data_IF_722238139926
#
_entry.id   IF_722238139926
#
_cell.length_a   1.000
_cell.length_b   1.000
_cell.length_c   1.000
_cell.angle_alpha   90.00
_cell.angle_beta   90.00
_cell.angle_gamma   90.00
#
_symmetry.space_group_name_H-M   'P 1'
#
loop_
_entity.id
_entity.type
_entity.pdbx_description
1 polymer ?
#
# COMPACT_ATOMS: atom_id res chain seq x y z
N UNK A 1 12.56 7.37 6.21
CA UNK A 1 11.95 8.12 5.81
C UNK A 1 11.04 7.00 5.44
N UNK A 2 9.13 7.45 5.13
CA UNK A 2 8.10 6.77 4.59
C UNK A 2 7.25 7.60 4.00
N UNK A 3 7.37 7.95 2.71
CA UNK A 3 6.77 8.36 1.80
C UNK A 3 5.66 7.40 1.32
N UNK A 4 4.13 8.22 1.87
CA UNK A 4 3.43 7.27 0.99
C UNK A 4 2.65 7.90 -0.60
N UNK A 5 1.93 7.53 -1.19
CA UNK A 5 1.36 7.88 -2.56
C UNK A 5 2.38 8.82 -3.27
N UNK A 6 3.70 8.33 -3.14
CA UNK A 6 5.04 8.88 -4.24
C UNK A 6 4.34 9.47 -5.57
N UNK A 7 3.64 8.68 -6.36
CA UNK A 7 2.90 9.11 -7.54
C UNK A 7 2.39 10.37 -7.67
N UNK A 8 1.78 11.01 -6.24
CA UNK A 8 1.19 12.21 -6.56
C UNK A 8 2.58 13.47 -6.30
N UNK A 9 3.77 13.06 -6.48
CA UNK A 9 4.64 14.45 -6.02
C UNK A 9 4.38 14.74 -7.32
N UNK A 10 4.39 16.50 -6.65
CA UNK A 10 4.69 17.06 -8.51
C UNK A 10 6.02 16.98 -9.21
N UNK A 11 6.47 16.97 -10.39
CA UNK A 11 7.57 16.91 -10.80
C UNK A 11 8.55 17.47 -10.29
N UNK A 12 8.53 18.97 -9.53
CA UNK A 12 9.58 19.67 -9.18
C UNK A 12 10.30 19.07 -7.87
N UNK A 13 9.19 18.16 -6.72
CA UNK A 13 9.68 17.80 -5.96
C UNK A 13 10.10 16.43 -6.36
N UNK A 14 9.74 15.44 -7.46
CA UNK A 14 10.59 14.00 -7.71
C UNK A 14 12.22 14.52 -8.60
N UNK A 15 12.43 15.77 -9.09
CA UNK A 15 13.62 16.31 -8.85
C UNK A 15 14.52 16.71 -7.77
N UNK A 16 14.26 16.65 -6.83
CA UNK A 16 14.62 17.40 -5.60
C UNK A 16 14.89 15.91 -4.73
N UNK A 17 13.77 15.02 -5.18
CA UNK A 17 13.88 14.01 -4.39
C UNK A 17 15.26 12.90 -5.16
N UNK A 18 15.26 13.06 -6.57
CA UNK A 18 16.31 11.93 -7.50
C UNK A 18 17.21 12.66 -6.96
N UNK A 19 17.89 13.93 -6.63
CA UNK A 19 19.29 14.62 -6.45
C UNK A 19 19.46 14.13 -4.80
N UNK A 20 18.34 14.21 -3.78
CA UNK A 20 18.74 14.01 -2.72
C UNK A 20 19.19 12.36 -2.51
N UNK A 21 18.30 11.44 -2.99
CA UNK A 21 18.71 10.03 -3.13
C UNK A 21 20.08 9.98 -3.91
N UNK A 22 20.99 10.73 -4.88
CA UNK A 22 21.83 11.05 -5.44
C UNK A 22 22.75 11.42 -4.42
N UNK A 23 22.90 12.21 -4.12
CA UNK A 23 23.60 13.24 -3.36
C UNK A 23 24.17 13.11 -1.61
N UNK A 24 23.23 12.71 -1.36
CA UNK A 24 22.24 12.42 0.05
C UNK A 24 21.99 14.11 0.84
N UNK A 25 22.18 14.80 0.21
CA UNK A 25 21.99 15.86 -0.09
C UNK A 25 20.93 16.90 0.17
N UNK A 26 20.62 17.85 0.69
CA UNK A 26 19.59 18.61 0.56
C UNK A 26 19.26 19.84 1.43
N UNK A 27 18.80 20.76 0.87
CA UNK A 27 17.96 22.62 1.23
C UNK A 27 17.00 22.56 1.95
N UNK A 28 17.18 23.39 2.59
CA UNK A 28 15.66 23.40 3.27
C UNK A 28 15.06 24.80 2.68
N UNK A 29 14.02 24.69 2.31
CA UNK A 29 13.19 26.18 1.80
C UNK A 29 13.83 27.32 2.46
N UNK A 30 13.94 28.53 2.00
CA UNK A 30 14.72 29.65 1.88
C UNK A 30 16.10 29.83 2.70
N UNK A 31 17.07 28.10 2.90
CA UNK A 31 18.20 28.07 3.43
C UNK A 31 18.92 28.62 1.87
N UNK A 32 20.20 29.24 1.97
CA UNK A 32 21.64 28.86 0.79
C UNK A 32 22.18 27.64 1.04
N UNK A 33 22.48 27.11 2.40
CA UNK A 33 22.97 25.91 2.98
C UNK A 33 22.61 24.40 2.37
N UNK A 34 23.51 23.66 1.90
CA UNK A 34 23.23 22.65 1.93
C UNK A 34 23.18 21.54 3.10
N UNK A 35 22.57 20.61 3.53
CA UNK A 35 22.79 19.64 4.48
C UNK A 35 22.53 18.45 3.99
N UNK A 36 23.62 17.39 4.87
CA UNK A 36 23.61 16.41 4.88
C UNK A 36 22.47 15.28 5.45
N UNK A 37 22.12 14.27 5.31
CA UNK A 37 21.28 12.85 5.67
C UNK A 37 21.32 11.67 5.17
N UNK A 38 21.44 10.93 6.56
CA UNK A 38 21.85 9.58 5.76
C UNK A 38 20.14 8.81 6.65
N UNK A 39 19.40 8.68 5.43
CA UNK A 39 18.09 8.10 5.47
C UNK A 39 17.85 6.95 4.65
N UNK A 40 17.39 6.03 5.42
CA UNK A 40 16.63 4.90 4.80
C UNK A 40 15.15 5.02 4.10
N UNK A 41 14.76 5.29 3.10
CA UNK A 41 13.43 5.14 2.25
C UNK A 41 12.81 4.13 1.67
N UNK A 42 11.43 4.33 2.17
CA UNK A 42 10.46 3.49 2.25
C UNK A 42 9.59 3.80 1.20
N UNK A 43 9.19 4.05 -0.23
CA UNK A 43 8.11 4.95 -0.83
C UNK A 43 6.87 3.69 -1.23
N UNK A 44 5.45 4.05 -1.26
CA UNK A 44 4.26 3.44 -1.44
C UNK A 44 4.17 4.23 -2.49
N UNK A 45 2.89 3.13 -3.36
CA UNK A 45 2.17 4.26 -4.47
C UNK A 45 1.02 3.24 -5.10
N UNK A 46 -0.12 3.53 -5.04
CA UNK A 46 -1.64 2.93 -5.99
C UNK A 46 -1.38 2.64 -7.27
N UNK A 47 -0.95 3.42 -7.72
CA UNK A 47 -0.54 4.09 -9.05
C UNK A 47 0.55 2.85 -9.37
N UNK A 48 0.22 2.81 -11.10
CA UNK A 48 1.69 2.17 -11.41
C UNK A 48 2.41 3.14 -11.96
N UNK A 49 3.77 3.33 -11.37
CA UNK A 49 4.90 4.62 -11.48
C UNK A 49 5.59 4.26 -12.94
N UNK A 50 5.35 3.18 -13.70
CA UNK A 50 6.55 3.25 -15.19
C UNK A 50 5.74 4.01 -16.11
N UNK A 51 4.65 4.95 -15.69
CA UNK A 51 4.47 6.06 -16.69
C UNK A 51 5.07 7.06 -16.67
N UNK A 52 6.12 7.16 -17.69
CA UNK A 52 6.72 8.16 -17.70
C UNK A 52 6.25 9.42 -17.68
N UNK A 53 4.89 9.93 -18.05
CA UNK A 53 4.24 11.35 -17.67
C UNK A 53 3.72 11.48 -16.91
N UNK A 54 4.05 10.61 -16.11
CA UNK A 54 3.09 11.00 -14.30
C UNK A 54 4.65 10.67 -13.39
N UNK A 55 5.50 10.27 -13.70
CA UNK A 55 6.66 10.00 -12.74
C UNK A 55 7.64 9.65 -13.56
N UNK A 56 9.53 10.69 -13.03
CA UNK A 56 9.93 10.69 -13.39
C UNK A 56 10.88 9.20 -13.71
N UNK A 57 11.30 8.89 -14.68
CA UNK A 57 11.94 7.61 -15.05
C UNK A 57 13.66 7.29 -14.09
N UNK A 58 14.22 8.15 -13.91
CA UNK A 58 15.27 8.49 -13.23
C UNK A 58 15.14 7.90 -11.72
N UNK A 59 14.05 8.57 -11.30
CA UNK A 59 13.49 8.19 -9.82
C UNK A 59 12.75 6.88 -9.85
N UNK A 60 12.49 6.49 -10.57
CA UNK A 60 11.81 4.93 -10.62
C UNK A 60 12.60 3.99 -10.31
N UNK A 61 13.74 4.30 -11.54
CA UNK A 61 14.62 3.02 -11.15
C UNK A 61 15.40 3.26 -9.88
N UNK A 62 15.91 4.29 -9.26
CA UNK A 62 16.26 4.59 -7.75
C UNK A 62 15.45 4.05 -7.11
N UNK A 63 14.48 4.20 -6.94
CA UNK A 63 13.31 3.46 -5.83
C UNK A 63 13.11 1.93 -6.07
N UNK A 64 12.93 1.02 -7.48
CA UNK A 64 12.44 0.15 -7.77
C UNK A 64 13.65 -0.99 -7.63
N UNK A 65 14.95 -0.73 -7.27
CA UNK A 65 15.55 -1.60 -6.79
C UNK A 65 14.79 -2.72 -5.72
N UNK A 66 14.04 -2.66 -4.94
CA UNK A 66 13.65 -3.72 -4.14
C UNK A 66 12.11 -3.27 -4.16
N UNK A 67 11.52 -3.89 -4.76
CA UNK A 67 9.50 -3.65 -5.06
C UNK A 67 8.94 -4.67 -4.15
N UNK A 68 7.52 -4.35 -3.56
CA UNK A 68 7.17 -5.29 -2.86
C UNK A 68 5.63 -5.40 -3.17
N UNK A 69 5.07 -6.03 -3.98
CA UNK A 69 3.65 -6.02 -4.53
C UNK A 69 2.75 -6.75 -2.96
N UNK A 70 1.62 -5.70 -3.20
CA UNK A 70 0.67 -6.42 -1.71
C UNK A 70 -0.31 -6.35 -2.55
N UNK A 71 -0.59 -7.37 -2.35
CA UNK A 71 -2.15 -8.60 -3.27
C UNK A 71 -2.82 -7.89 -2.63
N UNK A 72 -3.98 -7.79 -3.30
CA UNK A 72 -5.42 -7.22 -2.39
C UNK A 72 -6.04 -8.23 -2.07
N UNK A 73 -6.62 -7.87 -0.40
CA UNK A 73 -7.00 -8.62 0.43
C UNK A 73 -8.41 -9.87 -0.13
N UNK A 74 -9.02 -9.48 -1.42
CA UNK A 74 -10.11 -10.62 -1.89
C UNK A 74 -8.89 -11.80 -2.39
N UNK A 75 -7.29 -11.73 -2.58
CA UNK A 75 -6.73 -12.82 -3.12
C UNK A 75 -6.24 -13.14 -2.20
N UNK A 76 -6.36 -13.30 -0.43
CA UNK A 76 -5.19 -13.64 0.58
C UNK A 76 -6.37 -14.65 1.27
N UNK A 77 -7.66 -14.91 0.95
CA UNK A 77 -7.97 -16.12 1.76
C UNK A 77 -8.55 -16.29 3.24
N UNK A 78 -7.99 -17.11 3.95
CA UNK A 78 -7.79 -16.81 5.26
C UNK A 78 -7.58 -15.95 6.05
N UNK A 79 -7.17 -14.63 5.74
CA UNK A 79 -6.30 -13.17 6.07
C UNK A 79 -7.61 -12.41 6.69
N UNK A 80 -8.37 -12.68 5.28
CA UNK A 80 -9.87 -12.15 6.09
C UNK A 80 -10.29 -12.17 7.30
N UNK A 81 -10.28 -13.42 7.52
CA UNK A 81 -10.88 -14.19 8.70
C UNK A 81 -10.14 -13.21 10.36
N UNK A 82 -8.29 -13.90 10.04
CA UNK A 82 -7.71 -13.47 11.15
C UNK A 82 -7.28 -12.09 10.83
N UNK A 83 -7.90 -10.92 10.16
CA UNK A 83 -7.85 -9.44 9.81
C UNK A 83 -8.91 -9.43 11.55
N UNK A 84 -9.81 -10.03 10.63
CA UNK A 84 -11.42 -9.67 11.30
C UNK A 84 -11.43 -9.33 12.41
N UNK A 85 -11.02 -11.14 13.09
CA UNK A 85 -11.02 -11.52 14.21
C UNK A 85 -9.90 -10.48 15.24
N UNK A 86 -8.80 -10.20 14.62
CA UNK A 86 -7.66 -8.92 14.91
C UNK A 86 -8.66 -7.88 15.76
N UNK A 87 -9.15 -7.24 14.64
CA UNK A 87 -10.10 -6.05 14.32
C UNK A 87 -10.68 -6.30 15.70
N UNK A 88 -11.82 -7.29 15.84
CA UNK A 88 -13.16 -7.45 16.96
C UNK A 88 -12.10 -7.75 18.43
N UNK A 89 -10.72 -8.25 18.36
CA UNK A 89 -10.85 -8.45 19.81
C UNK A 89 -10.06 -7.14 19.76
N UNK A 90 -9.54 -5.79 19.15
CA UNK A 90 -8.83 -5.03 19.93
C UNK A 90 -9.62 -4.04 20.13
N UNK A 91 -11.22 -4.16 19.64
CA UNK A 91 -12.34 -3.51 20.19
C UNK A 91 -13.02 -3.72 21.34
N UNK A 92 -13.09 -5.53 21.48
CA UNK A 92 -13.52 -6.05 22.44
C UNK A 92 -12.52 -5.74 23.93
N UNK A 93 -10.63 -5.54 23.80
CA UNK A 93 -9.97 -5.11 24.75
C UNK A 93 -10.15 -3.70 24.65
N UNK A 94 -10.61 -2.80 23.81
CA UNK A 94 -10.53 -1.34 24.09
C UNK A 94 -12.35 -0.87 24.90
N UNK A 95 -13.00 -1.68 24.96
CA UNK A 95 -14.41 -0.93 25.95
C UNK A 95 -14.98 -2.61 26.11
N UNK A 96 -14.02 -3.39 26.89
CA UNK A 96 -14.32 -4.33 27.84
C UNK A 96 -15.75 -5.14 27.94
N UNK A 97 -15.47 -5.61 26.22
CA UNK A 97 -16.67 -6.35 26.02
C UNK A 97 -15.89 -7.72 25.45
N UNK A 98 -16.85 -8.65 25.09
CA UNK A 98 -16.41 -9.76 24.34
C UNK A 98 -17.77 -10.52 23.54
N UNK A 99 -17.15 -10.02 22.42
CA UNK A 99 -18.63 -9.93 21.22
C UNK A 99 -17.79 -10.93 20.31
N UNK A 100 -18.06 -11.73 19.88
CA UNK A 100 -18.04 -12.76 19.15
C UNK A 100 -18.80 -13.03 17.61
N UNK A 101 -17.82 -13.12 16.39
CA UNK A 101 -18.65 -13.68 15.51
C UNK A 101 -19.75 -14.86 15.08
N UNK A 102 -20.72 -14.67 14.41
CA UNK A 102 -21.42 -15.95 14.33
C UNK A 102 -20.93 -16.78 13.21
N UNK A 103 -20.68 -17.96 13.13
CA UNK A 103 -20.54 -18.53 11.51
C UNK A 103 -20.86 -18.37 10.53
N UNK A 104 -22.12 -17.93 10.68
CA UNK A 104 -22.68 -17.50 8.64
C UNK A 104 -21.92 -15.70 8.75
N UNK A 105 -21.87 -15.43 10.23
CA UNK A 105 -21.15 -13.86 9.55
C UNK A 105 -19.48 -14.05 8.99
N UNK A 106 -18.76 -15.22 9.68
CA UNK A 106 -17.65 -15.22 9.14
C UNK A 106 -17.53 -15.66 7.72
N UNK A 107 -18.84 -16.27 7.13
CA UNK A 107 -18.88 -17.01 5.68
C UNK A 107 -19.52 -15.99 4.78
N UNK A 108 -19.92 -14.52 5.43
CA UNK A 108 -20.54 -13.36 4.91
C UNK A 108 -18.99 -12.80 4.75
N UNK A 109 -18.38 -12.73 5.23
CA UNK A 109 -17.09 -11.72 5.17
C UNK A 109 -16.21 -12.66 4.61
N UNK A 110 -15.99 -13.93 4.30
CA UNK A 110 -15.28 -14.26 3.17
C UNK A 110 -15.99 -14.77 2.12
N UNK A 111 -17.26 -14.73 1.49
CA UNK A 111 -17.66 -14.86 0.16
C UNK A 111 -17.43 -13.43 -0.33
N UNK A 112 -17.14 -11.96 0.17
CA UNK A 112 -17.07 -10.64 -0.09
C UNK A 112 -15.76 -9.86 -0.83
N UNK A 113 -15.47 -9.98 -1.78
CA UNK A 113 -14.51 -8.83 -2.60
C UNK A 113 -13.25 -7.98 -2.05
N UNK A 114 -14.21 -7.32 -0.88
CA UNK A 114 -13.56 -5.99 -0.35
C UNK A 114 -12.36 -5.09 -0.96
N UNK A 115 -13.39 -4.45 -2.04
CA UNK A 115 -12.84 -3.42 -2.84
C UNK A 115 -11.91 -2.20 -2.24
N UNK A 116 -12.34 -2.13 -0.87
CA UNK A 116 -11.86 -1.00 -0.10
C UNK A 116 -10.73 -1.84 0.82
N UNK A 117 -10.08 -2.96 0.45
CA UNK A 117 -9.25 -3.91 1.18
C UNK A 117 -9.32 -3.36 2.97
N UNK A 118 -8.66 -3.78 3.47
CA UNK A 118 -8.44 -4.17 4.97
C UNK A 118 -9.26 -2.57 5.64
N UNK A 119 -9.06 -1.12 4.85
CA UNK A 119 -9.85 -0.30 5.36
C UNK A 119 -11.89 -0.24 5.47
N UNK A 120 -12.09 -1.20 4.45
CA UNK A 120 -13.75 -1.32 4.37
C UNK A 120 -13.70 -2.57 5.21
N UNK A 121 -12.42 -3.24 5.54
CA UNK A 121 -12.79 -4.49 6.13
C UNK A 121 -13.03 -3.97 7.80
N UNK A 122 -12.05 -3.05 8.25
CA UNK A 122 -12.23 -2.87 9.86
C UNK A 122 -13.81 -1.72 9.69
N UNK A 123 -13.66 -1.12 8.96
CA UNK A 123 -14.79 -0.29 9.41
C UNK A 123 -16.71 -1.25 9.24
N UNK A 124 -16.10 -2.13 8.70
CA UNK A 124 -17.20 -3.19 8.48
C UNK A 124 -17.63 -3.86 10.14
N UNK A 125 -16.38 -4.03 10.55
CA UNK A 125 -16.17 -4.98 11.70
C UNK A 125 -16.76 -3.63 12.68
N UNK A 126 -15.85 -2.73 12.95
CA UNK A 126 -16.17 -1.78 13.79
C UNK A 126 -17.58 -1.18 13.99
N UNK A 127 -18.43 -0.74 12.60
CA UNK A 127 -19.69 -0.72 12.09
C UNK A 127 -20.44 -1.96 13.13
N UNK A 128 -20.09 -3.25 13.10
CA UNK A 128 -21.30 -4.81 13.25
C UNK A 128 -20.54 -4.60 14.40
N UNK A 129 -19.79 -4.25 15.49
CA UNK A 129 -19.41 -4.58 16.36
C UNK A 129 -20.56 -3.53 17.34
N UNK A 130 -20.71 -1.94 17.04
CA UNK A 130 -21.66 -1.26 17.49
C UNK A 130 -22.95 -1.28 17.21
N UNK A 131 -23.02 -2.00 16.43
CA UNK A 131 -24.59 -2.15 16.72
C UNK A 131 -25.32 -3.93 16.68
N UNK A 132 -24.07 -4.41 17.14
CA UNK A 132 -24.54 -6.34 17.92
C UNK A 132 -24.23 -6.00 19.74
N UNK A 133 -25.45 -6.51 20.01
CA UNK A 133 -25.31 -6.90 21.70
C UNK A 133 -23.52 -7.51 22.25
N UNK A 134 -24.07 -8.57 21.67
CA UNK A 134 -22.90 -9.62 22.04
C UNK A 134 -22.62 -10.81 21.05
N UNK A 135 -22.99 -10.73 20.35
CA UNK A 135 -22.50 -12.13 18.62
C UNK A 135 -23.28 -10.83 17.38
N UNK A 136 -21.99 -10.73 16.79
CA UNK A 136 -21.92 -10.46 15.46
C UNK A 136 -23.23 -11.29 14.68
N UNK A 137 -23.62 -11.02 14.31
CA UNK A 137 -24.76 -11.50 13.05
C UNK A 137 -24.35 -11.21 11.59
N UNK A 138 -25.10 -11.81 10.47
CA UNK A 138 -24.84 -11.77 8.99
C UNK A 138 -25.70 -10.31 8.95
N UNK A 139 -26.75 -9.73 9.61
CA UNK A 139 -27.55 -8.23 9.35
C UNK A 139 -26.87 -7.32 10.21
N UNK A 140 -26.15 -7.45 11.09
CA UNK A 140 -25.00 -6.24 11.40
C UNK A 140 -24.18 -6.02 10.11
N UNK A 141 -23.11 -6.65 9.00
CA UNK A 141 -22.73 -6.55 8.14
C UNK A 141 -23.18 -6.03 6.98
N UNK A 142 -23.03 -4.89 6.83
CA UNK A 142 -23.57 -4.28 5.64
C UNK A 142 -22.65 -3.88 4.68
N UNK A 143 -22.34 -4.79 3.80
CA UNK A 143 -21.35 -4.90 2.82
C UNK A 143 -21.87 -3.91 1.29
N UNK A 144 -20.98 -3.15 0.65
CA UNK A 144 -21.28 -2.39 -0.14
C UNK A 144 -21.73 -3.39 -1.25
N UNK A 145 -22.24 -2.47 -2.43
CA UNK A 145 -22.87 -3.33 -3.58
C UNK A 145 -21.08 -3.36 -4.58
N UNK A 146 -20.69 -4.31 -5.22
CA UNK A 146 -19.66 -4.38 -5.94
C UNK A 146 -19.88 -3.87 -7.09
N UNK A 147 -20.77 -3.05 -7.27
CA UNK A 147 -20.95 -2.30 -9.07
C UNK A 147 -19.64 -0.69 -8.90
N UNK A 148 -19.25 -0.70 -8.24
CA UNK A 148 -18.96 0.85 -8.16
C UNK A 148 -17.13 0.02 -8.55
N UNK A 149 -16.11 0.29 -9.34
CA UNK A 149 -14.77 0.20 -10.25
C UNK A 149 -14.50 -1.26 -10.07
N UNK A 150 -14.47 -1.61 -10.85
CA UNK A 150 -13.46 -2.65 -11.29
C UNK A 150 -12.74 -1.99 -12.32
N UNK A 151 -11.73 -1.32 -11.92
CA UNK A 151 -10.61 -0.79 -12.67
C UNK A 151 -9.70 -1.94 -12.90
N UNK A 152 -9.58 -1.93 -14.39
CA UNK A 152 -8.51 -3.23 -14.19
C UNK A 152 -7.06 -2.96 -14.25
N UNK A 153 -6.40 -3.95 -12.48
CA UNK A 153 -5.27 -3.39 -12.42
C UNK A 153 -4.27 -4.56 -12.92
N UNK A 154 -3.61 -4.64 -13.48
CA UNK A 154 -2.36 -4.87 -13.84
C UNK A 154 -2.35 -5.91 -15.04
N UNK A 155 -2.42 -4.83 -16.32
CA UNK A 155 -1.06 -5.73 -17.56
C UNK A 155 0.12 -6.48 -17.44
N UNK A 156 -0.38 -7.46 -17.15
CA UNK A 156 1.12 -8.43 -17.04
C UNK A 156 2.29 -7.82 -17.44
N UNK A 157 2.89 -7.52 -16.79
CA UNK A 157 4.53 -6.50 -16.86
C UNK A 157 5.65 -7.60 -16.87
N UNK A 158 5.80 -8.22 -18.14
CA UNK A 158 7.04 -8.87 -18.16
C UNK A 158 8.41 -7.92 -18.71
N UNK A 159 9.41 -7.32 -17.66
CA UNK A 159 10.52 -7.05 -17.86
C UNK A 159 10.98 -8.15 -18.90
N UNK A 160 11.25 -7.80 -20.04
CA UNK A 160 12.29 -8.22 -21.13
C UNK A 160 13.81 -8.05 -20.19
N UNK A 161 14.42 -8.41 -19.59
CA UNK A 161 15.60 -7.94 -19.48
C UNK A 161 16.35 -8.53 -19.77
N UNK A 162 16.42 -7.84 -20.88
CA UNK A 162 17.50 -7.67 -21.84
C UNK A 162 18.88 -7.54 -20.97
N UNK A 163 19.56 -8.96 -20.65
CA UNK A 163 21.05 -9.26 -20.14
C UNK A 163 22.25 -8.10 -20.47
N UNK A 164 22.38 -7.79 -21.55
CA UNK A 164 23.03 -7.29 -22.30
C UNK A 164 23.64 -5.78 -21.82
N UNK A 165 23.17 -4.92 -21.08
CA UNK A 165 23.89 -3.33 -20.87
C UNK A 165 24.25 -3.72 -19.05
N UNK A 166 24.37 -4.62 -18.13
CA UNK A 166 25.59 -4.46 -17.09
C UNK A 166 27.17 -4.58 -17.29
N UNK A 167 27.48 -4.52 -18.53
CA UNK A 167 29.23 -4.86 -19.47
C UNK A 167 29.74 -3.28 -19.72
N UNK A 168 29.43 -1.87 -19.05
CA UNK A 168 29.87 -1.12 -19.61
C UNK A 168 30.59 0.12 -18.36
N UNK A 169 30.49 -0.37 -17.34
CA UNK A 169 31.49 0.20 -15.93
C UNK A 169 32.56 -0.91 -15.39
N UNK A 170 33.36 -1.47 -16.43
CA UNK A 170 34.39 -2.54 -16.07
C UNK A 170 36.07 -2.34 -16.62
N UNK A 171 36.17 -1.25 -17.38
CA UNK A 171 37.29 -1.08 -18.17
C UNK A 171 37.79 0.87 -18.57
N UNK A 172 37.49 1.18 -17.43
CA UNK A 172 39.35 2.33 -17.46
C UNK A 172 39.22 2.61 -16.26
N UNK A 173 39.89 1.09 -15.61
CA UNK A 173 41.27 1.95 -14.61
C UNK A 173 42.46 0.60 -14.59
N UNK A 174 43.30 1.19 -15.64
CA UNK A 174 44.55 1.05 -15.83
C UNK A 174 45.71 1.66 -16.99
#
# INVERSE_FOLDING_TARGET
>A
LFLDEIGELPLAAQAKLFRFLDTGTFRRVGSGRDEEADVRLLAASNQDLCDTRIFRHELYYRLSQVTLQIPPLAGRGEDILHIARRVLQELNERHSSCKEFSPESEERLLAYDWPGNVRELRQTVERAWHESPYIIRPDHIHLLPVALEKTPQGSEWTPDLDRDELDLERETCL
#
